data_IF_813465788404
#
_entry.id   IF_813465788404
#
_cell.length_a   1.000
_cell.length_b   1.000
_cell.length_c   1.000
_cell.angle_alpha   90.00
_cell.angle_beta   90.00
_cell.angle_gamma   90.00
#
_symmetry.space_group_name_H-M   'P 1'
#
loop_
_entity.id
_entity.type
_entity.pdbx_description
1 polymer ?
#
# COMPACT_ATOMS: atom_id res chain seq x y z
N UNK A 1 7.88 -37.42 11.29
CA UNK A 1 6.07 -37.53 11.51
C UNK A 1 5.87 -35.91 10.53
N UNK A 2 4.77 -36.05 9.85
CA UNK A 2 4.54 -35.42 8.61
C UNK A 2 3.60 -34.81 9.19
N UNK A 3 3.13 -33.50 9.95
CA UNK A 3 1.75 -33.06 11.07
C UNK A 3 1.05 -32.94 9.65
N UNK A 4 -0.23 -32.65 10.17
CA UNK A 4 -1.36 -32.37 8.58
C UNK A 4 -0.74 -30.44 8.53
N UNK A 5 -1.03 -30.31 7.08
CA UNK A 5 -1.18 -29.08 6.79
C UNK A 5 -1.66 -28.38 7.63
N UNK A 6 -1.31 -26.53 7.67
CA UNK A 6 -2.21 -25.69 8.35
C UNK A 6 -3.42 -25.52 7.20
N UNK A 7 -4.81 -24.95 8.10
CA UNK A 7 -5.66 -24.87 7.36
C UNK A 7 -5.57 -23.51 6.61
N UNK A 8 -6.25 -23.36 5.56
CA UNK A 8 -6.35 -22.23 4.90
C UNK A 8 -6.94 -21.22 5.28
N UNK A 9 -6.05 -20.20 5.38
CA UNK A 9 -6.17 -18.69 5.23
C UNK A 9 -6.48 -17.51 4.74
N UNK A 10 -7.70 -16.89 4.42
CA UNK A 10 -8.28 -16.10 4.05
C UNK A 10 -7.65 -14.95 4.16
N UNK A 11 -6.76 -14.46 5.55
CA UNK A 11 -5.67 -13.13 5.38
C UNK A 11 -5.01 -13.13 3.65
N UNK A 12 -4.43 -13.82 3.04
CA UNK A 12 -3.71 -14.18 2.04
C UNK A 12 -4.89 -13.23 0.99
N UNK A 13 -5.75 -13.79 0.10
CA UNK A 13 -6.68 -13.21 -0.55
C UNK A 13 -7.09 -11.95 -0.43
N UNK A 14 -7.49 -11.59 0.80
CA UNK A 14 -7.98 -10.14 1.53
C UNK A 14 -7.21 -9.39 1.24
N UNK A 15 -5.87 -9.70 1.84
CA UNK A 15 -4.81 -8.61 2.00
C UNK A 15 -4.26 -8.11 0.88
N UNK A 16 -4.66 -9.28 -0.49
CA UNK A 16 -3.42 -8.87 -1.78
C UNK A 16 -4.88 -7.75 -2.26
N UNK A 17 -5.99 -7.68 -1.94
CA UNK A 17 -7.30 -6.89 -2.24
C UNK A 17 -7.05 -5.45 -1.52
N UNK A 18 -6.51 -5.99 -0.54
CA UNK A 18 -6.82 -4.68 0.50
C UNK A 18 -4.99 -3.71 -0.08
N UNK A 19 -4.39 -4.38 -0.45
CA UNK A 19 -3.28 -3.66 -1.21
C UNK A 19 -3.41 -3.05 -2.40
N UNK A 20 -4.27 -4.19 -3.10
CA UNK A 20 -4.80 -3.34 -4.38
C UNK A 20 -5.43 -2.38 -4.25
N UNK A 21 -6.14 -2.03 -3.05
CA UNK A 21 -7.19 -1.49 -2.81
C UNK A 21 -6.89 0.17 -2.64
N UNK A 22 -5.51 0.14 -1.59
CA UNK A 22 -4.94 1.10 -0.91
C UNK A 22 -3.92 1.26 -2.46
N UNK A 23 -3.21 1.06 -3.34
CA UNK A 23 -2.85 1.29 -4.42
C UNK A 23 -3.96 2.24 -5.09
N UNK A 24 -4.84 1.58 -5.64
CA UNK A 24 -5.92 2.01 -6.37
C UNK A 24 -6.42 4.06 -5.56
N UNK A 25 -6.53 3.82 -4.51
CA UNK A 25 -7.05 4.63 -3.32
C UNK A 25 -5.84 5.97 -3.69
N UNK A 26 -4.26 5.38 -3.48
CA UNK A 26 -2.97 6.40 -3.68
C UNK A 26 -3.24 6.67 -5.22
N UNK A 27 -3.09 6.07 -6.04
CA UNK A 27 -3.45 6.57 -7.37
C UNK A 27 -4.27 7.65 -8.09
N UNK A 28 -5.38 7.28 -7.46
CA UNK A 28 -6.42 8.31 -7.49
C UNK A 28 -6.10 9.44 -6.77
N UNK A 29 -6.18 9.74 -5.35
CA UNK A 29 -5.55 10.41 -4.78
C UNK A 29 -4.56 11.52 -4.89
N UNK A 30 -3.24 10.50 -5.77
CA UNK A 30 -2.26 11.81 -6.34
C UNK A 30 -2.92 11.78 -8.05
N UNK A 31 -3.23 11.56 -8.89
CA UNK A 31 -4.05 11.47 -10.19
C UNK A 31 -4.67 12.69 -9.82
N UNK A 32 -5.78 13.00 -8.72
CA UNK A 32 -6.93 14.33 -8.56
C UNK A 32 -6.40 15.67 -8.61
N UNK A 33 -4.57 15.04 -8.00
CA UNK A 33 -3.99 16.62 -7.86
C UNK A 33 -3.24 17.11 -8.95
N UNK A 34 -3.34 16.36 -10.62
CA UNK A 34 -2.47 16.26 -11.25
C UNK A 34 -2.35 17.77 -12.17
N UNK A 35 -3.75 18.50 -12.48
CA UNK A 35 -3.94 19.81 -12.40
C UNK A 35 -3.24 21.00 -11.78
N UNK A 36 -3.58 20.55 -10.04
CA UNK A 36 -2.71 21.71 -9.34
C UNK A 36 -1.19 21.75 -9.35
N UNK A 37 -0.70 20.02 -9.69
CA UNK A 37 0.89 19.79 -9.36
C UNK A 37 1.14 20.41 -10.74
N UNK A 38 0.61 20.10 -11.87
CA UNK A 38 0.98 20.79 -13.09
C UNK A 38 1.14 22.54 -13.08
N UNK A 39 0.83 23.08 -12.46
CA UNK A 39 0.55 24.59 -11.92
C UNK A 39 2.52 24.70 -11.16
N UNK A 40 3.10 23.84 -10.68
CA UNK A 40 4.18 23.94 -10.16
C UNK A 40 5.19 23.99 -11.06
N UNK A 41 6.82 24.67 -11.01
CA UNK A 41 7.22 24.44 -11.77
C UNK A 41 8.11 22.92 -11.44
N UNK A 42 8.94 22.23 -12.98
CA UNK A 42 9.06 21.08 -12.68
C UNK A 42 10.11 20.93 -11.58
N UNK A 43 10.84 21.35 -11.14
CA UNK A 43 11.69 21.29 -10.35
C UNK A 43 11.18 20.82 -8.45
N UNK A 44 9.50 21.86 -8.51
CA UNK A 44 8.96 21.66 -6.60
C UNK A 44 7.97 19.90 -7.48
N UNK A 45 7.93 19.69 -8.66
CA UNK A 45 7.01 18.52 -8.83
C UNK A 45 7.67 17.32 -8.24
N UNK A 46 9.53 17.13 -8.38
CA UNK A 46 10.40 16.54 -7.83
C UNK A 46 10.24 15.87 -6.58
N UNK A 47 10.41 16.83 -5.70
CA UNK A 47 10.21 16.06 -4.59
C UNK A 47 8.49 15.96 -4.03
N UNK A 48 7.56 15.96 -4.68
CA UNK A 48 6.40 15.90 -4.54
C UNK A 48 5.81 14.70 -4.75
N UNK A 49 6.41 13.99 -6.11
CA UNK A 49 6.20 12.46 -6.28
C UNK A 49 7.08 11.75 -5.48
N UNK A 50 8.41 12.54 -5.19
CA UNK A 50 9.26 11.54 -4.40
C UNK A 50 8.77 11.14 -3.13
N UNK A 51 8.17 12.46 -2.30
CA UNK A 51 7.70 11.67 -0.87
C UNK A 51 6.19 10.52 -1.48
N UNK A 52 5.60 11.36 -2.18
CA UNK A 52 4.49 10.33 -2.62
C UNK A 52 4.72 9.13 -3.13
N UNK A 53 5.26 8.79 -3.79
CA UNK A 53 5.98 7.33 -4.46
C UNK A 53 6.64 6.69 -3.16
N UNK A 54 7.01 7.39 -2.09
CA UNK A 54 7.50 6.62 -0.45
C UNK A 54 6.68 6.28 0.57
N UNK A 55 5.56 7.86 0.53
CA UNK A 55 4.58 7.55 2.01
C UNK A 55 3.25 6.79 1.99
N UNK A 56 3.22 6.18 0.51
CA UNK A 56 2.02 4.90 0.45
C UNK A 56 2.83 3.70 1.23
N UNK A 57 3.78 3.45 1.03
CA UNK A 57 4.47 2.09 1.54
C UNK A 57 4.53 2.24 3.23
N UNK A 58 3.98 3.15 3.60
CA UNK A 58 3.94 2.89 5.26
C UNK A 58 2.94 2.27 5.71
N UNK A 59 1.58 1.75 4.94
CA UNK A 59 0.57 1.01 5.33
C UNK A 59 0.90 -0.19 5.21
N UNK A 60 1.72 -0.46 4.12
CA UNK A 60 2.02 -1.85 3.98
C UNK A 60 2.51 -3.03 4.56
N UNK A 61 3.88 -2.26 5.51
CA UNK A 61 3.91 -2.59 7.06
C UNK A 61 3.04 -3.63 7.82
N UNK A 62 2.52 -2.52 8.25
CA UNK A 62 1.27 -3.39 8.97
C UNK A 62 0.35 -4.57 8.77
N UNK A 63 -0.07 -4.12 7.26
CA UNK A 63 -0.85 -4.86 6.19
C UNK A 63 -0.38 -6.50 6.05
N UNK A 64 1.12 -6.06 5.82
CA UNK A 64 1.98 -7.55 5.81
C UNK A 64 2.03 -8.15 6.96
N UNK A 65 2.44 -7.88 8.00
CA UNK A 65 2.39 -8.43 9.32
C UNK A 65 0.90 -8.88 9.60
N UNK A 66 -0.22 -8.08 9.67
CA UNK A 66 -1.44 -9.10 9.54
C UNK A 66 -1.60 -10.41 8.67
N UNK A 67 -0.89 -10.23 7.51
CA UNK A 67 -1.49 -11.43 6.71
C UNK A 67 -0.84 -12.48 7.20
N UNK A 68 0.69 -12.42 7.32
CA UNK A 68 1.39 -13.41 8.24
C UNK A 68 1.12 -13.75 9.17
N UNK A 69 0.65 -13.26 9.94
CA UNK A 69 0.81 -13.01 11.43
C UNK A 69 -0.64 -13.23 12.63
N UNK A 70 -2.04 -12.47 11.29
CA UNK A 70 -3.12 -11.99 12.20
C UNK A 70 -3.41 -10.83 12.91
N UNK A 71 -2.13 -10.10 13.42
CA UNK A 71 -1.66 -8.95 14.44
C UNK A 71 -0.75 -8.14 13.31
N UNK A 72 -1.64 -7.25 14.03
CA UNK A 72 -1.75 -5.42 13.19
C UNK A 72 -0.75 -5.13 13.87
N UNK A 73 0.21 -4.96 14.57
CA UNK A 73 1.21 -4.92 15.73
C UNK A 73 2.43 -6.21 15.78
N UNK A 74 3.44 -5.77 16.43
CA UNK A 74 4.43 -6.90 16.94
C UNK A 74 3.71 -6.80 18.55
#
# INVERSE_FOLDING_TARGET
>A
MIGAPPPPSWRKPAGMFLILGLIAVWAVLIGSFSEALATLPGWAQIPIYMVSGIIWIMPLKPLLQWMETGRWRA
#
